data_IF_483547465578
#
_entry.id   IF_483547465578
#
_cell.length_a   1.000
_cell.length_b   1.000
_cell.length_c   1.000
_cell.angle_alpha   90.00
_cell.angle_beta   90.00
_cell.angle_gamma   90.00
#
_symmetry.space_group_name_H-M   'P 1'
#
loop_
_entity.id
_entity.type
_entity.pdbx_description
1 polymer ?
#
# COMPACT_ATOMS: atom_id res chain seq x y z
N UNK A 1 -12.15 16.36 -32.34
CA UNK A 1 -10.18 16.81 -32.70
C UNK A 1 -10.46 17.61 -32.71
N UNK A 2 -9.18 18.34 -31.48
CA UNK A 2 -8.74 19.96 -31.59
C UNK A 2 -7.69 19.62 -32.72
N UNK A 3 -7.40 20.51 -33.27
CA UNK A 3 -5.70 20.83 -33.76
C UNK A 3 -4.92 20.62 -32.84
N UNK A 4 -3.57 20.03 -33.78
CA UNK A 4 -2.02 20.13 -32.40
C UNK A 4 -1.76 21.05 -31.62
N UNK A 5 -2.22 22.21 -31.50
CA UNK A 5 -1.88 23.58 -31.32
C UNK A 5 -2.82 24.03 -29.92
N UNK A 6 -3.97 23.62 -30.29
CA UNK A 6 -5.18 23.58 -29.16
C UNK A 6 -4.93 22.79 -28.03
N UNK A 7 -4.67 21.42 -28.58
CA UNK A 7 -4.20 19.90 -27.79
C UNK A 7 -3.37 20.34 -27.43
N UNK A 8 -2.30 20.79 -26.66
CA UNK A 8 -1.08 21.04 -26.25
C UNK A 8 -1.23 21.96 -24.72
N UNK A 9 -1.64 23.02 -25.57
CA UNK A 9 -2.27 24.24 -24.57
C UNK A 9 -3.12 23.89 -23.46
N UNK A 10 -4.40 22.86 -23.77
CA UNK A 10 -4.86 22.64 -23.03
C UNK A 10 -4.61 21.67 -21.97
N UNK A 11 -3.41 20.80 -22.26
CA UNK A 11 -2.73 19.79 -21.61
C UNK A 11 -1.75 20.63 -20.32
N UNK A 12 -1.47 21.65 -21.06
CA UNK A 12 -0.33 22.53 -19.83
C UNK A 12 -1.48 23.26 -19.09
N UNK A 13 -2.64 23.67 -19.21
CA UNK A 13 -3.65 24.27 -18.67
C UNK A 13 -3.92 23.37 -17.37
N UNK A 14 -4.43 21.89 -17.86
CA UNK A 14 -4.94 20.71 -16.81
C UNK A 14 -3.02 20.77 -16.41
N UNK A 15 -2.56 20.43 -16.53
CA UNK A 15 -1.10 20.26 -15.49
C UNK A 15 -0.72 21.80 -14.48
N UNK A 16 -1.15 22.39 -15.19
CA UNK A 16 -0.80 23.83 -14.10
C UNK A 16 -2.04 23.79 -12.91
N UNK A 17 -3.15 23.05 -13.17
CA UNK A 17 -3.94 22.85 -11.95
C UNK A 17 -3.77 22.09 -11.16
N UNK A 18 -2.93 20.88 -11.70
CA UNK A 18 -2.73 19.86 -11.09
C UNK A 18 -1.93 20.31 -9.92
N UNK A 19 -0.82 21.29 -10.57
CA UNK A 19 0.35 21.78 -9.46
C UNK A 19 -0.24 22.92 -8.74
N UNK A 20 -0.83 23.38 -8.97
CA UNK A 20 -1.64 24.82 -8.15
C UNK A 20 -2.52 23.37 -6.89
N UNK A 21 -3.34 22.95 -6.92
CA UNK A 21 -3.73 21.93 -5.73
C UNK A 21 -3.21 21.45 -5.18
N UNK A 22 -2.17 20.61 -5.93
CA UNK A 22 -0.50 20.02 -4.52
C UNK A 22 -0.14 20.83 -3.73
N UNK A 23 0.06 22.55 -4.79
CA UNK A 23 0.52 23.57 -3.58
C UNK A 23 -0.20 24.04 -2.61
N UNK A 24 -1.54 24.30 -2.87
CA UNK A 24 -2.17 25.24 -2.15
C UNK A 24 -3.69 23.93 -1.43
N UNK A 25 -4.11 23.15 -1.97
CA UNK A 25 -4.69 22.20 -1.21
C UNK A 25 -4.23 21.19 -0.50
N UNK A 26 -3.45 20.48 -1.00
CA UNK A 26 -2.57 19.71 -0.30
C UNK A 26 -1.16 19.92 0.09
N UNK A 27 -0.40 21.09 0.79
CA UNK A 27 0.23 21.56 0.82
C UNK A 27 1.51 20.91 0.52
N UNK A 28 1.81 20.46 -0.78
CA UNK A 28 2.92 19.57 -0.93
C UNK A 28 3.80 20.35 -1.54
N UNK A 29 5.56 20.29 -1.38
CA UNK A 29 6.50 20.85 -1.61
C UNK A 29 6.96 20.53 -3.23
N UNK A 30 6.37 21.47 -4.07
CA UNK A 30 6.45 21.63 -5.59
C UNK A 30 7.37 22.94 -6.23
N UNK A 31 8.16 23.07 -5.43
CA UNK A 31 9.24 24.55 -5.94
C UNK A 31 9.63 23.81 -6.70
N UNK A 32 9.88 24.87 -7.89
CA UNK A 32 10.65 24.62 -9.36
C UNK A 32 10.03 23.45 -10.32
N UNK A 33 8.57 23.00 -9.63
CA UNK A 33 7.57 22.12 -10.54
C UNK A 33 6.36 23.47 -10.93
N UNK A 34 6.09 23.03 -12.59
CA UNK A 34 5.02 24.08 -13.43
C UNK A 34 4.74 22.68 -14.39
N UNK A 35 3.35 23.28 -14.92
CA UNK A 35 2.45 22.24 -15.39
C UNK A 35 3.50 22.02 -17.08
N UNK A 36 4.11 22.50 -17.23
CA UNK A 36 5.08 21.97 -18.79
C UNK A 36 6.22 21.17 -18.04
N UNK A 37 7.03 20.83 -17.01
CA UNK A 37 7.19 20.01 -16.79
C UNK A 37 6.47 18.46 -17.12
N UNK A 38 5.11 18.74 -16.41
CA UNK A 38 4.49 17.54 -16.46
C UNK A 38 3.92 16.90 -17.47
N UNK A 39 3.50 17.92 -18.34
CA UNK A 39 3.46 17.42 -19.67
C UNK A 39 4.45 17.42 -20.85
N UNK A 40 5.86 17.98 -20.65
CA UNK A 40 7.00 17.15 -21.26
C UNK A 40 7.13 15.73 -20.94
N UNK A 41 6.92 15.02 -19.45
CA UNK A 41 6.99 13.59 -18.76
C UNK A 41 8.33 14.26 -18.81
N UNK A 42 8.65 15.27 -18.00
CA UNK A 42 10.12 15.48 -17.07
C UNK A 42 10.11 14.24 -15.97
N UNK A 43 10.98 13.04 -15.63
CA UNK A 43 10.72 11.97 -15.07
C UNK A 43 10.98 12.15 -13.50
N UNK A 44 11.82 13.31 -13.39
CA UNK A 44 12.04 13.56 -12.08
C UNK A 44 11.11 14.17 -11.40
N UNK A 45 10.51 15.27 -11.85
CA UNK A 45 9.74 16.08 -11.27
C UNK A 45 8.61 15.42 -11.03
N UNK A 46 8.24 14.64 -12.52
CA UNK A 46 6.76 13.99 -12.42
C UNK A 46 6.90 12.69 -11.18
N UNK A 47 7.66 12.29 -10.56
CA UNK A 47 7.59 11.08 -9.60
C UNK A 47 8.10 12.19 -8.53
N UNK A 48 8.57 13.12 -8.06
CA UNK A 48 8.54 13.60 -6.80
C UNK A 48 6.86 14.30 -6.80
N UNK A 49 6.22 14.31 -7.62
CA UNK A 49 4.57 14.83 -7.30
C UNK A 49 4.12 13.76 -6.85
N UNK A 50 4.40 12.69 -7.69
CA UNK A 50 3.48 11.07 -7.57
C UNK A 50 3.71 10.73 -6.21
N UNK A 51 5.32 10.75 -5.99
CA UNK A 51 5.61 10.15 -4.63
C UNK A 51 4.96 11.13 -3.31
N UNK A 52 4.95 12.23 -3.42
CA UNK A 52 4.11 13.25 -2.59
C UNK A 52 2.64 12.80 -2.47
N UNK A 53 2.00 12.51 -3.63
CA UNK A 53 0.68 11.82 -3.72
C UNK A 53 0.36 10.34 -3.02
N UNK A 54 1.58 9.60 -3.53
CA UNK A 54 1.76 8.16 -2.19
C UNK A 54 1.73 8.44 -1.19
N UNK A 55 2.45 9.13 -0.76
CA UNK A 55 2.91 9.57 1.20
C UNK A 55 1.60 9.82 1.59
N UNK A 56 1.03 10.72 1.10
CA UNK A 56 -0.23 11.83 1.74
C UNK A 56 -1.61 10.73 1.80
N UNK A 57 -1.42 9.88 0.52
CA UNK A 57 -2.46 8.76 0.59
C UNK A 57 -2.25 7.53 1.64
N UNK A 58 -0.92 7.37 1.95
CA UNK A 58 -1.18 6.60 2.87
C UNK A 58 -0.71 6.93 4.29
N UNK A 59 -0.41 8.28 4.72
CA UNK A 59 -1.10 8.64 5.82
C UNK A 59 -2.48 9.05 6.07
N UNK A 60 -3.12 9.35 4.65
CA UNK A 60 -4.25 9.42 5.07
C UNK A 60 -5.41 7.98 5.56
N UNK A 61 -4.88 6.92 4.68
CA UNK A 61 -5.23 5.51 5.43
C UNK A 61 -4.75 5.69 6.54
N UNK A 62 -3.90 5.88 6.87
CA UNK A 62 -3.27 5.76 8.70
C UNK A 62 -4.04 6.65 9.68
N UNK A 63 -4.02 7.50 9.15
CA UNK A 63 -4.83 8.78 10.00
C UNK A 63 -6.87 8.55 10.21
N UNK A 64 -7.40 7.88 9.10
CA UNK A 64 -8.55 7.40 9.27
C UNK A 64 -8.84 6.23 10.06
N UNK A 65 -7.46 5.12 10.18
CA UNK A 65 -7.13 3.83 11.22
C UNK A 65 -7.51 4.63 12.70
N UNK A 66 -6.82 5.69 13.06
CA UNK A 66 -6.44 6.38 14.44
C UNK A 66 -7.49 7.31 14.57
N UNK A 67 -8.68 7.21 14.21
CA UNK A 67 -9.69 8.49 14.89
C UNK A 67 -9.11 9.66 14.98
N UNK A 68 -8.57 10.09 13.92
CA UNK A 68 -7.59 11.61 14.54
C UNK A 68 -6.77 11.57 14.68
N UNK A 69 -5.83 10.59 15.66
CA UNK A 69 -4.32 10.54 15.98
C UNK A 69 -3.24 9.44 14.72
N UNK A 70 -2.24 9.99 14.99
CA UNK A 70 -1.50 9.61 14.15
C UNK A 70 -0.97 7.65 14.46
N UNK A 71 -1.54 7.29 13.87
CA UNK A 71 -1.31 5.66 13.86
C UNK A 71 0.41 5.51 13.79
N UNK A 72 0.55 5.08 15.69
CA UNK A 72 1.92 4.74 15.47
C UNK A 72 1.70 2.96 14.99
N UNK A 73 3.10 2.48 14.40
CA UNK A 73 3.47 1.22 14.44
C UNK A 73 3.02 0.24 15.33
N UNK A 74 3.00 0.71 16.37
CA UNK A 74 2.90 -0.26 17.41
C UNK A 74 1.58 -0.53 17.80
N UNK A 75 0.75 0.60 16.90
CA UNK A 75 -0.92 0.27 17.19
C UNK A 75 -1.41 -0.72 15.87
N UNK A 76 -0.93 -0.50 15.18
CA UNK A 76 -0.94 -1.38 13.77
C UNK A 76 -0.55 -2.86 14.23
N UNK A 77 0.83 -3.39 14.51
CA UNK A 77 1.62 -4.86 15.37
C UNK A 77 0.47 -5.41 16.33
N UNK A 78 0.07 -4.44 17.16
CA UNK A 78 -0.95 -5.17 18.46
C UNK A 78 -2.10 -5.49 17.51
N UNK A 79 -2.87 -4.66 16.55
CA UNK A 79 -4.01 -5.15 16.05
C UNK A 79 -4.01 -6.31 14.69
N UNK A 80 -2.61 -6.22 14.62
CA UNK A 80 -2.59 -7.73 13.64
C UNK A 80 -2.04 -8.64 14.74
N UNK A 81 -1.41 -8.72 15.42
CA UNK A 81 -1.75 -9.54 16.42
C UNK A 81 -2.98 -9.94 17.03
N UNK A 82 -3.46 -9.02 17.72
CA UNK A 82 -5.07 -9.43 18.24
C UNK A 82 -5.79 -10.62 17.31
N UNK A 83 -5.73 -9.57 16.12
CA UNK A 83 -6.76 -10.11 15.05
C UNK A 83 -6.25 -11.52 14.64
N UNK A 84 -5.11 -12.18 14.64
CA UNK A 84 -4.61 -13.70 14.60
C UNK A 84 -4.59 -14.05 15.97
N UNK A 85 -4.82 -13.39 17.06
CA UNK A 85 -4.88 -14.39 17.88
C UNK A 85 -6.35 -15.00 18.45
N UNK A 86 -7.22 -13.71 18.14
CA UNK A 86 -9.08 -14.00 17.60
C UNK A 86 -9.49 -15.03 16.67
N UNK A 87 -9.03 -15.03 15.72
CA UNK A 87 -8.76 -16.30 14.40
C UNK A 87 -8.10 -18.00 15.03
N UNK A 88 -7.62 -17.79 16.34
CA UNK A 88 -7.27 -18.64 16.49
C UNK A 88 -5.55 -19.15 15.83
N UNK A 89 -5.14 -18.43 14.52
CA UNK A 89 -3.78 -18.22 14.23
C UNK A 89 -2.50 -18.55 15.19
N UNK A 90 -1.71 -19.39 14.51
CA UNK A 90 -0.27 -19.42 15.25
C UNK A 90 0.59 -18.53 14.80
N UNK A 91 0.58 -17.56 13.98
CA UNK A 91 1.35 -16.18 13.16
C UNK A 91 1.30 -15.27 14.21
N UNK A 92 2.59 -14.36 14.10
CA UNK A 92 2.09 -13.47 14.73
C UNK A 92 3.65 -12.17 14.26
N UNK A 93 3.66 -11.24 14.97
CA UNK A 93 4.79 -10.52 14.03
C UNK A 93 5.24 -9.12 15.07
N UNK A 94 6.79 -8.89 15.84
CA UNK A 94 7.11 -8.80 16.47
C UNK A 94 7.23 -7.19 15.87
N UNK A 95 7.73 -7.06 14.46
CA UNK A 95 7.68 -5.94 14.15
C UNK A 95 7.48 -5.80 12.54
N UNK A 96 7.72 -4.37 11.98
CA UNK A 96 7.75 -5.22 10.34
C UNK A 96 9.24 -5.06 9.48
N UNK A 97 10.59 -5.50 10.56
CA UNK A 97 11.15 -6.17 10.41
C UNK A 97 11.31 -7.43 10.23
N UNK A 98 10.27 -8.42 11.00
CA UNK A 98 10.08 -9.43 11.17
C UNK A 98 10.07 -10.45 10.02
N UNK A 99 11.23 -11.30 9.76
CA UNK A 99 11.75 -12.57 9.34
C UNK A 99 11.07 -13.59 8.55
N UNK A 100 9.70 -13.75 9.76
CA UNK A 100 8.31 -14.56 9.67
C UNK A 100 7.40 -14.29 8.17
N UNK A 101 7.59 -12.40 8.15
CA UNK A 101 7.18 -12.15 7.13
C UNK A 101 7.75 -12.15 5.75
N UNK A 102 8.72 -12.43 5.09
CA UNK A 102 9.41 -13.04 4.15
C UNK A 102 8.90 -14.57 3.72
N UNK A 103 7.69 -15.40 4.15
CA UNK A 103 7.19 -16.37 4.28
C UNK A 103 5.60 -15.97 3.40
N UNK A 104 5.35 -14.71 4.03
CA UNK A 104 3.84 -14.57 3.59
C UNK A 104 2.71 -14.83 4.26
N UNK A 105 3.27 -15.67 5.43
CA UNK A 105 1.99 -16.77 6.00
C UNK A 105 1.54 -15.42 7.21
N UNK A 106 2.37 -15.12 7.57
CA UNK A 106 1.42 -13.82 8.18
C UNK A 106 0.14 -13.00 7.87
N UNK A 107 0.76 -12.91 6.97
CA UNK A 107 -0.05 -11.74 5.77
C UNK A 107 -1.64 -12.65 5.16
N UNK A 108 -1.01 -13.81 4.78
CA UNK A 108 -2.26 -15.14 4.49
C UNK A 108 -3.07 -15.37 5.68
N UNK A 109 -2.85 -15.74 6.69
CA UNK A 109 -3.53 -15.82 8.55
C UNK A 109 -4.01 -14.59 8.27
N UNK A 110 -3.88 -13.41 8.79
CA UNK A 110 -4.21 -12.22 8.88
C UNK A 110 -5.29 -11.87 7.70
N UNK A 111 -5.33 -12.12 6.45
CA UNK A 111 -6.27 -12.16 5.15
C UNK A 111 -7.93 -13.30 5.57
N UNK A 112 -7.17 -14.50 5.83
CA UNK A 112 -8.02 -15.06 6.35
C UNK A 112 -9.02 -15.50 7.70
N UNK A 113 -8.47 -14.60 8.45
CA UNK A 113 -9.10 -13.90 9.27
C UNK A 113 -10.12 -12.71 9.24
N UNK A 114 -9.20 -11.94 8.58
CA UNK A 114 -10.16 -10.90 8.11
C UNK A 114 -11.71 -11.23 7.04
N UNK A 115 -11.16 -11.98 6.41
CA UNK A 115 -12.01 -12.63 5.37
C UNK A 115 -11.89 -14.23 5.04
N UNK A 116 -12.57 -15.36 5.95
CA UNK A 116 -12.82 -16.42 6.34
C UNK A 116 -13.20 -17.11 4.59
N UNK A 117 -12.16 -18.22 4.19
CA UNK A 117 -12.51 -18.77 3.39
C UNK A 117 -11.94 -17.56 1.76
N UNK A 118 -11.47 -16.56 1.83
CA UNK A 118 -11.11 -16.05 1.15
C UNK A 118 -9.33 -16.56 0.33
N UNK A 119 -8.84 -17.22 1.93
CA UNK A 119 -7.77 -17.98 1.11
C UNK A 119 -7.65 -19.57 1.19
N UNK A 120 -7.52 -19.77 0.25
CA UNK A 120 -7.26 -21.48 -0.14
C UNK A 120 -6.22 -21.85 0.42
N UNK A 121 -6.01 -23.36 1.23
CA UNK A 121 -4.91 -23.64 1.86
C UNK A 121 -4.54 -24.64 0.52
N UNK A 122 -4.75 -25.33 -0.37
CA UNK A 122 -4.08 -25.73 -1.34
C UNK A 122 -3.48 -25.10 -1.60
N UNK A 123 -3.19 -23.44 -2.30
CA UNK A 123 -2.65 -22.76 -2.72
C UNK A 123 -1.12 -22.21 -1.67
N UNK A 124 -1.23 -22.91 -0.48
CA UNK A 124 0.18 -22.11 0.65
C UNK A 124 0.63 -22.70 0.67
N UNK A 125 1.89 -23.07 0.16
CA UNK A 125 2.61 -23.89 0.90
C UNK A 125 3.33 -23.23 2.51
N UNK A 126 3.53 -23.70 3.66
CA UNK A 126 3.60 -24.04 4.67
C UNK A 126 4.74 -24.43 5.38
N UNK A 127 5.49 -25.71 4.87
CA UNK A 127 6.74 -26.17 5.17
C UNK A 127 7.72 -26.11 3.74
N UNK A 128 8.76 -26.50 4.56
CA UNK A 128 10.16 -26.59 3.37
C UNK A 128 9.70 -25.37 2.28
N UNK A 129 9.58 -23.82 2.88
CA UNK A 129 10.14 -23.06 1.97
C UNK A 129 11.29 -22.89 1.31
N UNK A 130 11.15 -22.81 0.19
CA UNK A 130 12.12 -22.95 -0.92
C UNK A 130 12.09 -20.84 -1.04
N UNK A 131 12.87 -20.51 -2.14
CA UNK A 131 12.95 -18.77 -2.12
C UNK A 131 11.37 -18.64 -3.12
N UNK A 132 11.44 -19.76 -4.35
CA UNK A 132 10.13 -19.35 -5.25
C UNK A 132 8.87 -19.91 -4.29
N UNK A 133 8.95 -20.68 -3.69
CA UNK A 133 7.70 -21.04 -2.84
C UNK A 133 7.10 -19.62 -2.24
N UNK A 134 8.22 -18.88 -1.52
CA UNK A 134 7.93 -17.54 -0.66
C UNK A 134 7.51 -16.47 -1.87
N UNK A 135 8.24 -16.50 -2.63
CA UNK A 135 8.05 -15.83 -3.64
C UNK A 135 6.29 -16.07 -4.46
N UNK A 136 6.11 -17.27 -4.57
CA UNK A 136 4.15 -17.91 -4.69
C UNK A 136 3.48 -17.49 -3.87
N UNK A 137 3.79 -17.40 -2.40
CA UNK A 137 3.32 -16.96 -1.74
C UNK A 137 2.55 -15.60 -1.32
N UNK A 138 4.05 -14.96 -1.49
CA UNK A 138 3.72 -13.20 -1.58
C UNK A 138 3.00 -13.06 -3.12
N UNK A 139 2.84 -13.30 -3.78
CA UNK A 139 2.14 -13.43 -5.04
C UNK A 139 0.85 -13.44 -4.71
N UNK A 140 0.46 -14.89 -4.10
CA UNK A 140 -0.92 -15.09 -3.47
C UNK A 140 -1.56 -14.04 -2.70
N UNK A 141 -0.35 -13.88 -1.87
CA UNK A 141 -1.09 -13.11 -0.21
C UNK A 141 -1.51 -11.61 -1.49
N UNK A 142 -0.71 -11.14 -2.43
CA UNK A 142 -0.73 -9.39 -2.49
C UNK A 142 -1.97 -9.63 -3.41
N UNK A 143 -2.39 -11.21 -4.12
CA UNK A 143 -3.67 -11.05 -5.13
C UNK A 143 -4.80 -11.38 -4.19
N UNK A 144 -4.73 -11.61 -3.19
CA UNK A 144 -6.08 -12.35 -2.00
C UNK A 144 -6.35 -10.85 -1.96
N UNK A 145 -5.35 -10.14 -1.42
CA UNK A 145 -5.70 -8.78 -0.40
C UNK A 145 -6.22 -7.92 -1.03
N UNK A 146 -5.66 -7.92 -2.59
CA UNK A 146 -6.39 -7.06 -3.56
C UNK A 146 -7.67 -7.61 -3.65
N UNK A 147 -8.23 -8.83 -3.92
CA UNK A 147 -9.32 -9.34 -4.38
C UNK A 147 -10.63 -8.70 -3.14
N UNK A 148 -9.86 -8.92 -1.48
CA UNK A 148 -10.97 -8.31 -0.63
C UNK A 148 -11.03 -6.47 -0.64
N UNK A 149 -10.39 -6.51 -0.97
CA UNK A 149 -10.49 -4.65 -1.58
C UNK A 149 -9.37 -4.25 -0.44
N UNK A 150 -8.51 -4.59 -0.40
CA UNK A 150 -7.14 -3.89 0.20
C UNK A 150 -6.13 -2.96 -0.61
N UNK A 151 -6.06 -1.55 -0.77
CA UNK A 151 -5.63 -1.03 -1.50
C UNK A 151 -3.94 -1.30 -1.73
N UNK A 152 -3.43 -2.40 -1.54
CA UNK A 152 -2.05 -2.73 -1.66
C UNK A 152 -0.96 -2.72 -2.71
N UNK A 153 -0.38 -1.49 -3.05
CA UNK A 153 0.55 -1.48 -4.41
C UNK A 153 2.16 -2.06 -3.84
N UNK A 154 2.24 -2.57 -2.43
CA UNK A 154 3.31 -3.37 -2.34
C UNK A 154 3.59 -4.69 -3.91
N UNK A 155 5.05 -5.11 -3.84
CA UNK A 155 5.34 -6.10 -5.09
C UNK A 155 5.79 -7.36 -3.92
N UNK A 156 5.43 -8.41 -4.53
CA UNK A 156 5.81 -9.95 -4.26
C UNK A 156 7.42 -9.68 -3.61
N UNK A 157 8.06 -9.29 -4.23
CA UNK A 157 9.96 -9.25 -3.87
C UNK A 157 9.78 -8.24 -2.52
N UNK A 158 9.17 -7.37 -2.51
CA UNK A 158 8.98 -6.36 -1.06
C UNK A 158 8.60 -7.06 -0.35
N UNK A 159 7.96 -8.40 -0.02
CA UNK A 159 7.54 -9.33 0.99
C UNK A 159 8.75 -9.86 1.60
N UNK A 160 9.12 -10.41 0.29
CA UNK A 160 10.32 -11.99 0.52
C UNK A 160 11.91 -11.11 1.13
N UNK A 161 12.10 -9.42 0.50
CA UNK A 161 12.86 -9.31 1.08
C UNK A 161 13.03 -7.96 2.66
N UNK A 162 11.31 -8.14 3.01
CA UNK A 162 10.65 -7.69 4.51
C UNK A 162 11.73 -5.87 4.15
N UNK A 163 10.80 -5.34 3.33
CA UNK A 163 11.15 -4.02 2.74
C UNK A 163 10.58 -2.96 4.21
N UNK A 164 10.46 -2.44 5.27
CA UNK A 164 9.97 -1.98 6.43
C UNK A 164 8.73 -1.65 5.89
N UNK A 165 8.99 -0.26 5.12
CA UNK A 165 7.75 0.28 4.79
C UNK A 165 7.04 -0.21 3.66
N UNK A 166 7.66 -1.20 3.29
CA UNK A 166 5.91 -1.78 1.98
C UNK A 166 5.37 -2.85 2.87
N UNK A 167 6.27 -3.38 4.28
CA UNK A 167 5.58 -4.29 4.74
C UNK A 167 4.30 -3.77 5.80
N UNK A 168 4.68 -2.57 6.68
CA UNK A 168 4.04 -1.82 6.95
C UNK A 168 2.81 -1.09 6.27
N UNK A 169 2.98 -0.68 5.08
CA UNK A 169 1.32 -0.15 4.19
C UNK A 169 0.80 -1.51 3.86
N UNK A 170 1.40 -2.84 3.55
CA UNK A 170 -0.03 -3.96 3.31
C UNK A 170 -0.63 -4.42 4.50
N UNK A 171 0.32 -3.94 5.78
CA UNK A 171 -0.79 -4.00 7.34
C UNK A 171 -1.88 -3.02 7.82
N UNK A 172 -1.35 -1.87 7.50
CA UNK A 172 -2.30 -0.59 7.43
C UNK A 172 -3.14 -0.63 6.32
N UNK A 173 -2.80 -0.88 5.09
CA UNK A 173 -4.20 -1.66 4.13
C UNK A 173 -5.32 -3.08 4.78
N UNK A 174 -4.58 -4.28 5.25
CA UNK A 174 -5.44 -4.90 5.87
C UNK A 174 -6.35 -4.22 6.62
N UNK A 175 -5.52 -3.96 7.51
CA UNK A 175 -6.03 -3.20 9.15
C UNK A 175 -7.66 -2.44 8.67
N UNK A 176 -7.26 -1.43 7.78
CA UNK A 176 -8.08 -0.32 6.81
C UNK A 176 -9.05 -1.15 6.63
N UNK A 177 -9.20 -2.61 5.96
CA UNK A 177 -10.16 -3.32 5.45
C UNK A 177 -10.53 -4.10 6.55
N UNK A 178 -10.09 -4.79 7.48
CA UNK A 178 -10.29 -5.80 8.19
C UNK A 178 -11.74 -4.05 9.65
N UNK A 179 -11.80 -3.07 9.61
CA UNK A 179 -11.85 -2.31 10.54
C UNK A 179 -13.23 -1.83 9.96
N UNK A 180 -13.64 -2.51 8.17
CA UNK A 180 -14.75 -1.34 7.34
C UNK A 180 -14.13 -0.18 7.25
N UNK A 181 -13.54 0.58 7.85
CA UNK A 181 -12.71 1.95 7.91
C UNK A 181 -12.55 2.30 6.20
N UNK A 182 -12.49 1.06 5.32
CA UNK A 182 -12.31 1.59 3.59
C UNK A 182 -13.66 0.88 2.91
N UNK A 183 -14.77 1.65 2.25
CA UNK A 183 -15.06 1.71 1.91
C UNK A 183 -15.42 1.35 0.23
#
# INVERSE_FOLDING_TARGET
PYPALGGNMKKIENCNYAVELGKTNARFSLVGIGGKDLNEGNPTLTLALVWQLMRRYTLNVLSDLGEGGKVNDETIIKWVNQTLANANKMTSISSFKDQSISTSLPILDLIDAIAPKAVRPEMVKREDLTPADKLNNAKYAISIARKIGACIYALPDDLVEVKPKMVMTVFACLMGRGLNKIK
#
